data_IF_849570538823
#
_entry.id   IF_849570538823
#
_cell.length_a   1.000
_cell.length_b   1.000
_cell.length_c   1.000
_cell.angle_alpha   90.00
_cell.angle_beta   90.00
_cell.angle_gamma   90.00
#
_symmetry.space_group_name_H-M   'P 1'
#
loop_
_entity.id
_entity.type
_entity.pdbx_description
1 polymer ?
#
# COMPACT_ATOMS: atom_id res chain seq x y z
N UNK A 1 13.57 1.37 -23.86
CA UNK A 1 14.37 2.26 -22.37
C UNK A 1 12.78 2.02 -21.29
N UNK A 2 13.29 1.73 -19.54
CA UNK A 2 12.28 1.52 -18.82
C UNK A 2 11.29 2.61 -18.79
N UNK A 3 10.10 2.40 -18.89
CA UNK A 3 8.95 3.63 -18.84
C UNK A 3 8.65 3.98 -17.31
N UNK A 4 8.34 5.40 -17.36
CA UNK A 4 8.05 5.62 -16.08
C UNK A 4 6.75 5.33 -15.79
N UNK A 5 6.78 4.98 -13.96
CA UNK A 5 5.50 4.22 -13.53
C UNK A 5 4.18 5.24 -14.09
N UNK A 6 3.69 6.42 -14.19
CA UNK A 6 2.61 6.76 -15.12
C UNK A 6 2.51 6.69 -16.32
N UNK A 7 3.75 6.07 -16.85
CA UNK A 7 3.11 5.13 -18.06
C UNK A 7 2.89 4.23 -18.03
N UNK A 8 2.99 3.69 -16.87
CA UNK A 8 2.85 1.82 -17.15
C UNK A 8 1.56 1.73 -15.94
N UNK A 9 1.09 2.44 -15.35
CA UNK A 9 -0.21 2.18 -14.67
C UNK A 9 -0.83 3.55 -14.90
N UNK A 10 -2.48 2.80 -15.75
CA UNK A 10 -3.79 3.66 -16.74
C UNK A 10 -4.59 3.15 -15.93
N UNK A 11 -4.91 3.70 -14.92
CA UNK A 11 -7.04 3.84 -14.36
C UNK A 11 -7.57 3.81 -15.55
N UNK A 12 -7.46 4.12 -16.55
CA UNK A 12 -8.17 4.49 -17.80
C UNK A 12 -8.35 3.37 -18.86
N UNK A 13 -7.14 2.34 -18.83
CA UNK A 13 -6.92 0.93 -19.52
C UNK A 13 -7.44 -0.59 -18.65
N UNK A 14 -7.61 -0.13 -17.40
CA UNK A 14 -8.03 -1.10 -16.51
C UNK A 14 -7.81 -0.38 -15.44
N UNK A 15 -8.31 -1.18 -14.17
CA UNK A 15 -8.48 -1.07 -12.77
C UNK A 15 -7.28 -1.80 -11.93
N UNK A 16 -6.92 -3.38 -12.43
CA UNK A 16 -6.65 -4.44 -12.29
C UNK A 16 -4.75 -4.68 -12.55
N UNK A 17 -4.14 -5.04 -11.95
CA UNK A 17 -2.51 -4.97 -12.09
C UNK A 17 -2.03 -5.70 -11.05
N UNK A 18 -0.86 -7.12 -11.47
CA UNK A 18 -0.40 -8.12 -11.12
C UNK A 18 0.86 -7.39 -10.32
N UNK A 19 1.59 -6.75 -9.54
CA UNK A 19 2.40 -6.55 -8.89
C UNK A 19 3.57 -7.41 -8.14
N UNK A 20 4.71 -7.59 -8.38
CA UNK A 20 6.04 -8.11 -8.17
C UNK A 20 7.03 -7.62 -7.08
N UNK A 21 7.50 -7.64 -6.32
CA UNK A 21 8.41 -6.94 -5.21
C UNK A 21 9.61 -7.95 -5.45
N UNK A 22 10.77 -8.01 -5.34
CA UNK A 22 11.77 -8.87 -4.65
C UNK A 22 12.79 -8.24 -4.03
N UNK A 23 13.23 -9.50 -3.20
CA UNK A 23 14.19 -8.44 -2.27
C UNK A 23 15.83 -8.79 -2.75
N UNK A 24 16.67 -7.65 -2.30
CA UNK A 24 18.13 -8.22 -2.73
C UNK A 24 19.07 -8.50 -1.84
N UNK A 25 20.00 -9.34 -2.36
CA UNK A 25 21.61 -9.70 -1.03
C UNK A 25 20.82 -11.07 -0.72
N UNK A 26 20.03 -11.76 -1.56
CA UNK A 26 19.49 -13.28 -1.01
C UNK A 26 18.57 -12.92 0.45
N UNK A 27 18.20 -11.55 0.86
CA UNK A 27 17.38 -11.55 1.99
C UNK A 27 16.14 -12.23 2.07
N UNK A 28 15.25 -13.10 3.32
CA UNK A 28 14.47 -13.57 3.20
C UNK A 28 13.07 -12.85 3.99
N UNK A 29 12.03 -12.30 2.34
CA UNK A 29 10.58 -11.97 3.41
C UNK A 29 10.04 -13.69 4.52
N UNK A 30 10.23 -14.65 4.10
CA UNK A 30 9.58 -15.55 4.98
C UNK A 30 10.69 -16.90 4.27
N UNK A 31 10.47 -18.09 5.28
CA UNK A 31 10.64 -19.30 4.62
C UNK A 31 12.36 -19.87 5.85
N UNK A 32 12.63 -20.73 5.27
CA UNK A 32 14.15 -21.12 6.15
C UNK A 32 15.25 -20.79 5.24
N UNK A 33 16.34 -20.35 5.76
CA UNK A 33 17.50 -20.24 5.48
C UNK A 33 18.10 -22.03 5.19
N UNK A 34 17.90 -22.49 4.22
CA UNK A 34 18.77 -24.15 4.19
C UNK A 34 20.47 -23.81 4.28
N UNK A 35 20.92 -22.57 4.12
CA UNK A 35 22.39 -23.07 4.46
C UNK A 35 22.83 -22.41 6.27
N UNK A 36 21.79 -21.63 6.92
CA UNK A 36 22.08 -21.12 8.15
C UNK A 36 20.97 -21.90 9.18
N UNK A 37 20.17 -22.73 8.70
CA UNK A 37 18.82 -23.02 9.17
C UNK A 37 17.98 -22.23 9.87
N UNK A 38 18.39 -21.07 9.98
CA UNK A 38 17.48 -19.69 10.26
C UNK A 38 16.26 -19.63 9.80
N UNK A 39 14.98 -19.58 10.39
CA UNK A 39 13.39 -19.61 9.79
C UNK A 39 13.11 -18.13 9.92
N UNK A 40 12.82 -17.84 8.95
CA UNK A 40 11.90 -16.19 8.95
C UNK A 40 10.59 -16.75 8.71
N UNK A 41 10.02 -17.56 8.55
CA UNK A 41 8.36 -17.75 8.57
C UNK A 41 7.21 -17.22 9.23
N UNK A 42 8.05 -16.57 10.28
CA UNK A 42 7.46 -15.46 11.30
C UNK A 42 6.89 -13.93 10.46
N UNK A 43 8.00 -13.86 9.65
CA UNK A 43 8.07 -12.53 9.00
C UNK A 43 6.97 -12.84 7.65
N UNK A 44 6.09 -14.25 7.36
CA UNK A 44 5.02 -13.64 6.34
C UNK A 44 3.74 -13.10 7.15
N UNK A 45 3.52 -13.90 8.30
CA UNK A 45 2.17 -13.66 9.00
C UNK A 45 2.12 -11.82 9.00
N UNK A 46 3.57 -10.80 9.82
CA UNK A 46 3.15 -9.76 9.75
C UNK A 46 3.21 -9.12 8.30
N UNK A 47 3.73 -9.34 7.58
CA UNK A 47 3.92 -9.14 6.09
C UNK A 47 2.02 -9.30 5.66
N UNK A 48 1.81 -10.15 5.57
CA UNK A 48 0.41 -10.79 5.56
C UNK A 48 -0.82 -9.43 5.82
N UNK A 49 -0.80 -8.90 6.98
CA UNK A 49 -1.38 -8.19 8.20
C UNK A 49 -1.02 -7.09 7.91
N UNK A 50 0.40 -6.42 7.12
CA UNK A 50 0.06 -5.19 6.86
C UNK A 50 -0.53 -4.97 5.73
N UNK A 51 -0.22 -6.01 4.67
CA UNK A 51 -0.77 -5.83 2.62
C UNK A 51 -2.77 -5.88 3.22
N UNK A 52 -3.04 -6.67 4.13
CA UNK A 52 -4.75 -6.37 4.51
C UNK A 52 -4.76 -4.98 5.27
N UNK A 53 -3.94 -4.35 6.06
CA UNK A 53 -3.97 -3.62 7.23
C UNK A 53 -4.02 -2.44 5.84
N UNK A 54 -3.79 -2.12 4.73
CA UNK A 54 -3.36 -1.35 3.68
C UNK A 54 -4.46 -1.01 2.93
N UNK A 55 -5.05 -2.36 2.08
CA UNK A 55 -6.61 -2.38 1.42
C UNK A 55 -7.58 -1.85 2.50
N UNK A 56 -7.82 -2.12 3.54
CA UNK A 56 -8.26 -1.25 4.40
C UNK A 56 -8.38 0.39 4.88
N UNK A 57 -7.16 0.99 4.18
CA UNK A 57 -7.19 2.16 4.45
C UNK A 57 -7.32 2.82 2.34
N UNK A 58 -6.44 2.50 1.95
CA UNK A 58 -5.97 2.55 0.30
C UNK A 58 -7.60 2.23 -0.26
N UNK A 59 -8.00 2.82 -1.69
CA UNK A 59 -8.92 2.31 -2.20
C UNK A 59 -8.36 1.36 -3.11
N UNK A 60 -7.91 0.45 -2.72
CA UNK A 60 -7.02 -0.58 -3.17
C UNK A 60 -7.81 -1.78 -2.48
N UNK A 61 -8.15 -2.95 -3.52
CA UNK A 61 -8.13 -4.24 -2.92
C UNK A 61 -6.96 -5.45 -3.29
N UNK A 62 -7.28 -6.08 -2.52
CA UNK A 62 -6.56 -7.39 -3.23
C UNK A 62 -7.20 -8.59 -3.60
N UNK A 63 -7.32 -8.66 -4.92
CA UNK A 63 -7.88 -10.01 -5.71
C UNK A 63 -6.87 -11.08 -5.04
N UNK A 64 -5.82 -11.41 -5.46
CA UNK A 64 -4.78 -12.54 -4.83
C UNK A 64 -3.60 -11.72 -3.86
N UNK A 65 -2.75 -12.58 -3.70
CA UNK A 65 -1.24 -12.67 -2.88
C UNK A 65 -0.59 -13.78 -2.36
N UNK A 66 0.44 -13.69 -2.77
CA UNK A 66 1.64 -14.80 -2.59
C UNK A 66 2.49 -13.83 -1.85
N UNK A 67 3.38 -14.76 -0.69
CA UNK A 67 4.38 -14.28 0.23
C UNK A 67 5.41 -15.08 -0.06
N UNK A 68 6.72 -15.30 -1.15
CA UNK A 68 7.55 -16.29 -1.10
C UNK A 68 8.77 -15.64 -0.32
N UNK A 69 9.87 -16.75 -0.44
CA UNK A 69 10.71 -16.47 0.33
C UNK A 69 11.53 -15.17 0.59
N UNK A 70 11.57 -14.62 -1.06
CA UNK A 70 12.76 -13.40 -1.43
C UNK A 70 11.72 -12.81 -2.15
N UNK A 71 10.35 -12.68 -2.74
CA UNK A 71 9.76 -11.77 -3.29
C UNK A 71 8.11 -12.52 -3.10
N UNK A 72 7.13 -11.02 -3.05
CA UNK A 72 6.16 -11.22 -3.18
C UNK A 72 5.18 -11.07 -4.39
N UNK A 73 4.04 -11.09 -4.83
CA UNK A 73 2.99 -11.42 -5.83
C UNK A 73 1.76 -10.86 -5.32
N UNK A 74 1.22 -9.41 -6.05
CA UNK A 74 -0.29 -9.02 -5.37
C UNK A 74 -1.09 -8.96 -6.55
N UNK A 75 -2.07 -9.40 -6.87
CA UNK A 75 -3.18 -8.65 -7.34
C UNK A 75 -3.99 -7.96 -7.24
N UNK A 76 -3.91 -6.55 -7.50
CA UNK A 76 -4.40 -5.45 -7.21
C UNK A 76 -5.52 -5.02 -7.82
N UNK A 77 -6.55 -4.43 -7.10
CA UNK A 77 -8.08 -3.99 -7.66
C UNK A 77 -7.87 -2.28 -6.96
N UNK A 78 -7.84 -1.35 -8.36
CA UNK A 78 -7.76 0.34 -7.82
C UNK A 78 -9.27 0.76 -7.98
N UNK A 79 -10.00 0.88 -6.87
CA UNK A 79 -11.68 1.17 -6.65
C UNK A 79 -11.69 2.99 -7.05
N UNK A 80 -11.44 3.37 -7.85
CA UNK A 80 -11.37 5.16 -7.83
C UNK A 80 -12.66 5.26 -7.61
N UNK A 81 -14.06 4.39 -7.82
CA UNK A 81 -15.06 5.18 -7.80
C UNK A 81 -15.32 5.12 -5.91
N UNK A 82 -14.84 4.29 -5.57
CA UNK A 82 -15.12 4.53 -4.00
C UNK A 82 -14.68 5.91 -3.44
N UNK A 83 -12.94 5.73 -4.18
CA UNK A 83 -12.30 6.60 -3.49
C UNK A 83 -13.30 8.11 -3.68
N UNK A 84 -13.60 8.56 -4.70
CA UNK A 84 -14.81 9.81 -5.47
C UNK A 84 -15.76 9.93 -4.55
N UNK A 85 -16.40 8.99 -4.33
CA UNK A 85 -17.73 8.85 -3.11
C UNK A 85 -16.88 9.86 -1.50
N UNK A 86 -15.77 9.48 -1.32
CA UNK A 86 -15.40 9.68 0.01
C UNK A 86 -15.27 11.20 0.19
N UNK A 87 -16.25 11.85 1.34
CA UNK A 87 -15.94 13.05 2.19
C UNK A 87 -14.27 13.32 2.60
N UNK A 88 -13.91 14.51 2.93
CA UNK A 88 -12.74 15.35 3.31
C UNK A 88 -12.32 14.73 4.40
N UNK A 89 -13.59 14.65 5.28
CA UNK A 89 -13.10 13.71 6.68
C UNK A 89 -12.89 11.84 6.29
N UNK A 90 -13.28 11.64 5.94
CA UNK A 90 -13.30 9.99 5.37
C UNK A 90 -11.60 9.91 4.59
N UNK A 91 -11.05 10.95 4.05
CA UNK A 91 -10.13 10.50 3.51
C UNK A 91 -8.91 11.26 4.29
N UNK A 92 -9.27 12.22 5.12
CA UNK A 92 -8.42 12.02 6.46
C UNK A 92 -8.41 11.33 7.40
N UNK A 93 -9.48 11.01 7.74
CA UNK A 93 -9.31 9.81 8.78
C UNK A 93 -8.70 8.29 8.57
N UNK A 94 -9.01 7.79 7.10
CA UNK A 94 -7.75 6.87 6.46
C UNK A 94 -6.66 7.38 6.12
N UNK A 95 -6.26 8.41 5.91
CA UNK A 95 -4.83 8.94 5.67
C UNK A 95 -4.09 9.00 6.92
N UNK A 96 -4.88 9.25 7.83
CA UNK A 96 -4.13 9.55 9.45
C UNK A 96 -4.32 8.00 9.94
N UNK A 97 -4.59 7.19 9.32
CA UNK A 97 -4.15 5.62 10.10
C UNK A 97 -2.74 4.97 9.75
N UNK A 98 -2.19 5.70 8.93
CA UNK A 98 -0.66 5.48 8.38
C UNK A 98 0.48 6.27 8.29
N UNK A 99 -0.22 7.96 8.04
CA UNK A 99 0.74 8.88 8.05
C UNK A 99 0.24 9.94 8.83
N UNK A 100 1.07 10.98 9.07
CA UNK A 100 0.98 12.12 10.65
C UNK A 100 0.08 12.88 9.95
N UNK A 101 -0.07 13.24 8.29
CA UNK A 101 -0.84 14.32 8.06
C UNK A 101 0.00 15.75 8.30
N UNK A 102 -0.53 16.60 8.00
CA UNK A 102 -0.82 18.11 8.19
C UNK A 102 -1.16 18.63 9.62
N UNK A 103 -1.01 19.54 10.07
CA UNK A 103 -0.93 20.41 11.70
C UNK A 103 -2.86 20.67 11.14
N UNK A 104 -3.03 21.59 9.57
CA UNK A 104 -4.57 21.99 9.65
C UNK A 104 -5.59 20.23 9.76
N UNK A 105 -4.91 19.24 9.38
CA UNK A 105 -5.46 18.09 8.76
C UNK A 105 -5.99 17.73 10.02
N UNK A 106 -5.02 17.49 10.93
CA UNK A 106 -5.05 17.17 12.20
C UNK A 106 -6.34 17.29 13.25
N UNK A 107 -6.61 18.97 13.23
CA UNK A 107 -7.32 20.09 13.72
C UNK A 107 -8.28 20.44 13.05
N UNK A 108 -8.89 19.68 11.98
CA UNK A 108 -10.03 19.42 10.87
C UNK A 108 -10.74 18.40 11.87
N UNK A 109 -9.65 17.06 12.11
CA UNK A 109 -10.71 15.94 12.45
C UNK A 109 -10.91 16.14 13.61
N UNK A 110 -10.09 16.46 14.91
CA UNK A 110 -10.21 16.64 16.06
C UNK A 110 -11.77 17.54 16.43
N UNK A 111 -11.75 18.70 15.48
CA UNK A 111 -13.14 19.63 15.46
C UNK A 111 -14.12 18.61 15.08
N UNK A 112 -13.73 17.88 14.14
CA UNK A 112 -15.31 17.38 14.09
C UNK A 112 -15.76 16.00 14.62
N UNK A 113 -14.80 15.56 15.25
CA UNK A 113 -14.63 14.88 16.36
C UNK A 113 -15.68 15.51 17.47
N UNK A 114 -15.58 16.91 18.27
CA UNK A 114 -15.89 17.03 19.54
C UNK A 114 -17.29 17.89 19.00
N UNK A 115 -18.44 16.91 19.35
CA UNK A 115 -19.72 17.52 20.06
C UNK A 115 -20.30 18.43 20.69
N UNK A 116 -19.02 18.84 21.69
CA UNK A 116 -18.95 19.63 22.75
C UNK A 116 -18.86 20.82 22.82
N UNK A 117 -19.73 21.51 22.22
CA UNK A 117 -19.91 23.40 22.92
C UNK A 117 -18.36 23.90 23.99
N UNK A 118 -17.86 23.08 23.80
CA UNK A 118 -16.64 24.75 24.64
C UNK A 118 -15.27 24.58 24.03
N UNK A 119 -14.98 26.01 23.48
CA UNK A 119 -14.13 26.35 23.00
C UNK A 119 -13.66 25.65 20.98
N UNK A 120 -14.42 25.50 20.06
CA UNK A 120 -14.18 25.49 18.90
C UNK A 120 -12.90 26.58 18.30
N UNK A 121 -12.06 25.91 18.13
CA UNK A 121 -10.93 26.72 17.63
C UNK A 121 -11.77 26.98 15.62
N UNK A 122 -12.29 27.79 15.40
CA UNK A 122 -13.05 27.41 13.97
C UNK A 122 -12.33 27.25 12.96
N UNK A 123 -11.88 26.80 12.47
CA UNK A 123 -10.57 26.68 11.06
C UNK A 123 -11.47 28.03 10.36
N UNK A 124 -10.30 29.06 9.95
CA UNK A 124 -10.97 30.34 9.11
C UNK A 124 -11.11 29.70 7.87
N UNK A 125 -11.75 30.26 7.22
CA UNK A 125 -12.44 30.21 5.40
C UNK A 125 -11.07 29.38 4.44
N UNK A 126 -10.02 30.25 4.59
CA UNK A 126 -8.87 29.91 4.33
C UNK A 126 -7.93 28.54 4.55
N UNK A 127 -7.86 28.35 6.05
CA UNK A 127 -7.69 26.94 6.39
C UNK A 127 -8.21 26.10 6.06
N UNK A 128 -9.74 26.26 6.07
CA UNK A 128 -10.53 24.86 5.32
C UNK A 128 -10.59 24.96 3.92
N UNK A 129 -9.85 25.51 3.29
CA UNK A 129 -9.63 25.67 1.87
C UNK A 129 -8.50 24.78 1.87
N UNK A 130 -7.47 25.09 2.44
CA UNK A 130 -6.16 24.15 2.91
C UNK A 130 -6.37 23.21 2.90
N UNK A 131 -7.29 22.56 3.95
CA UNK A 131 -7.68 21.52 4.43
C UNK A 131 -8.05 20.40 3.08
N UNK A 132 -9.19 20.86 2.58
CA UNK A 132 -10.13 20.54 1.38
C UNK A 132 -8.79 20.26 0.37
N UNK A 133 -8.07 21.02 -0.14
CA UNK A 133 -6.78 20.74 -0.98
C UNK A 133 -5.78 19.83 -0.75
N UNK A 134 -5.31 19.67 0.67
CA UNK A 134 -4.83 18.90 1.18
C UNK A 134 -5.40 17.41 1.12
N UNK A 135 -6.60 17.16 1.61
CA UNK A 135 -7.42 16.52 1.63
C UNK A 135 -7.54 15.76 -0.59
N UNK A 136 -7.90 16.37 -0.64
CA UNK A 136 -7.59 15.95 -2.55
C UNK A 136 -6.59 15.14 -2.70
N UNK A 137 -5.13 16.15 -2.59
CA UNK A 137 -3.56 15.42 -2.72
C UNK A 137 -4.01 13.80 -1.88
N UNK A 138 -4.52 13.70 -0.73
CA UNK A 138 -4.46 12.24 -0.45
C UNK A 138 -4.81 11.46 -0.81
N UNK A 139 -6.31 12.02 -1.64
CA UNK A 139 -7.25 11.14 -2.06
C UNK A 139 -6.40 10.45 -3.24
N UNK A 140 -5.82 11.13 -4.26
CA UNK A 140 -5.21 10.79 -5.31
C UNK A 140 -3.93 9.72 -4.91
N UNK A 141 -3.84 9.91 -3.91
CA UNK A 141 -2.59 9.04 -3.37
C UNK A 141 -2.89 7.51 -2.56
N UNK A 142 -4.52 7.56 -2.12
CA UNK A 142 -5.02 6.52 -1.64
C UNK A 142 -5.13 5.78 -2.57
N UNK A 143 -5.21 6.13 -4.48
CA UNK A 143 -5.41 5.13 -5.44
C UNK A 143 -4.50 4.93 -5.63
N UNK A 144 -3.34 5.33 -5.47
CA UNK A 144 -1.97 5.60 -6.26
C UNK A 144 -1.46 3.83 -5.80
N UNK A 145 -1.31 3.29 -6.59
CA UNK A 145 -0.27 1.80 -6.04
C UNK A 145 1.58 1.90 -5.67
N UNK A 146 2.02 2.88 -6.44
CA UNK A 146 3.01 3.49 -5.83
C UNK A 146 2.87 3.90 -4.39
N UNK A 147 2.20 4.43 -3.95
CA UNK A 147 1.90 5.11 -2.63
C UNK A 147 1.53 3.67 -1.53
N UNK A 148 0.66 3.00 -2.34
CA UNK A 148 -0.05 1.36 -1.56
C UNK A 148 1.95 0.47 -1.03
N UNK A 149 2.49 0.49 -2.53
CA UNK A 149 3.31 -0.07 -2.21
C UNK A 149 4.99 0.03 -1.74
N UNK A 150 4.75 1.73 -1.41
CA UNK A 150 5.70 2.24 -0.28
C UNK A 150 5.14 2.15 1.06
N UNK A 151 3.88 2.52 1.10
CA UNK A 151 3.77 1.97 2.73
C UNK A 151 3.64 0.68 2.69
N UNK A 152 3.88 -0.08 2.12
CA UNK A 152 3.96 -1.74 2.27
C UNK A 152 5.60 -1.88 2.50
N UNK A 153 6.39 -1.60 1.44
CA UNK A 153 7.63 -1.80 1.11
C UNK A 153 8.92 -1.41 2.07
N UNK A 154 8.46 -0.06 3.06
CA UNK A 154 9.21 1.16 3.89
C UNK A 154 9.45 0.02 5.06
N UNK A 155 8.45 -0.58 6.21
CA UNK A 155 8.37 -1.02 7.11
C UNK A 155 9.20 -2.11 6.93
N UNK A 156 8.67 -3.18 6.03
CA UNK A 156 9.35 -4.34 6.04
C UNK A 156 10.11 -4.35 5.80
N UNK A 157 11.46 -3.40 4.81
CA UNK A 157 12.44 -3.71 4.85
C UNK A 157 13.58 -2.46 6.01
N UNK A 158 12.52 -1.77 6.55
CA UNK A 158 13.02 -1.18 8.09
C UNK A 158 12.89 -2.31 9.00
N UNK A 159 11.90 -3.20 9.46
CA UNK A 159 11.70 -3.94 10.07
C UNK A 159 12.82 -5.30 9.89
N UNK A 160 13.24 -5.64 8.97
CA UNK A 160 13.74 -6.74 8.40
C UNK A 160 15.16 -6.80 8.58
N UNK A 161 15.63 -5.43 8.12
CA UNK A 161 16.87 -4.87 8.12
C UNK A 161 17.67 -5.01 9.63
N UNK A 162 16.78 -4.44 10.40
CA UNK A 162 16.72 -4.27 11.80
C UNK A 162 16.86 -5.66 12.42
N UNK A 163 16.13 -6.84 12.07
CA UNK A 163 16.70 -7.84 12.69
C UNK A 163 17.71 -8.68 11.99
N UNK A 164 18.11 -8.25 10.75
CA UNK A 164 19.59 -8.98 10.48
C UNK A 164 20.09 -8.09 10.64
N UNK A 165 20.02 -6.81 11.40
CA UNK A 165 21.08 -6.20 11.97
C UNK A 165 22.29 -5.78 10.58
N UNK A 166 21.69 -5.43 9.62
CA UNK A 166 22.26 -4.64 8.42
C UNK A 166 21.69 -3.24 8.16
N UNK A 167 22.64 -2.80 7.51
CA UNK A 167 22.20 -1.15 6.60
C UNK A 167 21.94 -1.68 4.94
N UNK A 168 21.42 -0.54 4.32
CA UNK A 168 21.35 -0.98 2.99
C UNK A 168 20.03 -1.27 2.15
N UNK A 169 19.84 -1.40 0.98
CA UNK A 169 18.36 -1.91 0.27
C UNK A 169 17.97 -3.31 0.58
N UNK A 170 16.50 -3.41 0.81
CA UNK A 170 16.33 -4.35 1.30
C UNK A 170 15.31 -4.97 -0.30
N UNK A 171 14.77 -3.82 -1.19
CA UNK A 171 13.62 -4.28 -1.66
C UNK A 171 15.23 -4.50 -3.34
N UNK A 172 14.78 -5.02 -4.11
CA UNK A 172 15.31 -4.64 -5.69
C UNK A 172 14.43 -3.36 -6.48
N UNK A 173 15.25 -2.08 -6.50
CA UNK A 173 14.97 -1.52 -7.21
C UNK A 173 13.32 -0.68 -7.37
N UNK A 174 12.67 -1.05 -8.24
CA UNK A 174 11.27 -1.06 -8.32
C UNK A 174 11.05 -2.17 -8.36
N UNK A 175 9.50 -2.03 -7.88
CA UNK A 175 8.51 -2.98 -8.17
C UNK A 175 8.00 -3.44 -9.50
N UNK A 176 7.64 -4.53 -9.84
CA UNK A 176 7.12 -4.66 -11.28
C UNK A 176 5.58 -4.73 -11.28
N UNK A 177 5.15 -3.69 -12.54
CA UNK A 177 3.94 -3.81 -12.59
C UNK A 177 3.33 -4.58 -13.98
N UNK A 178 1.65 -5.06 -13.86
CA UNK A 178 1.50 -5.57 -15.14
C UNK A 178 0.20 -5.29 -15.10
N UNK A 179 -0.26 -4.67 -16.35
CA UNK A 179 -1.92 -4.33 -16.77
C UNK A 179 -2.23 -5.91 -16.77
N UNK A 180 -3.71 -5.80 -16.13
CA UNK A 180 -4.59 -7.24 -16.88
C UNK A 180 -5.89 -6.42 -17.47
N UNK A 181 -5.41 -7.03 -18.42
CA UNK A 181 -6.70 -6.00 -19.70
C UNK A 181 -8.02 -6.74 -19.70
N UNK A 182 -7.94 -7.97 -19.26
CA UNK A 182 -9.35 -8.69 -19.75
C UNK A 182 -9.12 -9.61 -18.35
N UNK A 183 -11.09 -9.83 -18.30
CA UNK A 183 -11.66 -10.85 -16.68
C UNK A 183 -10.66 -12.15 -16.90
N UNK A 184 -10.53 -13.00 -18.55
CA UNK A 184 -9.48 -13.95 -18.64
C UNK A 184 -8.06 -14.26 -17.93
N UNK A 185 -7.57 -12.88 -18.29
CA UNK A 185 -6.17 -12.59 -17.74
C UNK A 185 -5.89 -12.44 -16.29
N UNK A 186 -6.76 -11.89 -15.98
CA UNK A 186 -7.27 -11.36 -14.75
C UNK A 186 -7.36 -13.12 -13.53
N UNK A 187 -8.22 -13.81 -14.12
CA UNK A 187 -8.64 -15.11 -13.41
C UNK A 187 -6.89 -15.97 -13.24
N UNK A 188 -6.54 -15.96 -14.51
CA UNK A 188 -5.52 -16.73 -15.00
C UNK A 188 -4.19 -16.43 -14.09
N UNK A 189 -4.08 -14.71 -13.72
CA UNK A 189 -3.20 -14.55 -12.85
C UNK A 189 -3.37 -14.77 -11.59
N UNK A 190 -5.20 -14.55 -11.01
CA UNK A 190 -5.32 -14.96 -9.49
C UNK A 190 -4.83 -16.40 -9.33
N UNK A 191 -5.16 -17.25 -9.87
CA UNK A 191 -4.75 -18.85 -10.00
C UNK A 191 -3.23 -19.17 -9.91
N UNK A 192 -2.84 -18.04 -10.57
CA UNK A 192 -0.88 -18.30 -10.95
C UNK A 192 -1.01 -17.71 -9.53
N UNK A 193 -1.10 -16.77 -8.96
CA UNK A 193 -0.52 -15.93 -7.51
C UNK A 193 -0.35 -16.64 -6.57
N UNK A 194 -2.28 -17.30 -6.66
CA UNK A 194 -2.44 -18.34 -5.61
C UNK A 194 -1.74 -19.87 -5.33
N UNK A 195 -1.74 -20.37 -6.39
CA UNK A 195 -0.53 -21.47 -6.48
C UNK A 195 0.72 -21.68 -6.54
N UNK A 196 1.60 -20.29 -5.98
CA UNK A 196 3.03 -20.03 -6.04
C UNK A 196 3.48 -20.31 -4.95
N UNK A 197 2.84 -20.26 -3.49
CA UNK A 197 3.05 -21.03 -2.30
C UNK A 197 3.18 -22.28 -2.51
N UNK A 198 2.59 -23.18 -3.10
CA UNK A 198 2.05 -24.80 -3.11
C UNK A 198 3.14 -25.64 -4.02
N UNK A 199 3.59 -24.73 -5.07
CA UNK A 199 4.63 -24.90 -6.20
C UNK A 199 6.26 -24.74 -5.61
N UNK A 200 6.09 -23.63 -4.52
CA UNK A 200 7.64 -23.22 -3.94
C UNK A 200 8.58 -24.63 -3.56
#
# INVERSE_FOLDING_TARGET
MPKPRSQQISLSDTPYYHICSQTVRKAFLCGVDKETGVSYEHRRHWIEQRIFKLSQVFAIDICAHAVMNNHLHLVLHVDSEQANNWTTLEVLSRWHKLFKGTLLTRQFQQEQSLTTLTTLTTLTPFEMEMVEETAQVYKQRLIDISWFMRALNEPIARQANKEDKCTGHFWEGRFKSQALLDEGALLACMAYVDLNPVRA
#
